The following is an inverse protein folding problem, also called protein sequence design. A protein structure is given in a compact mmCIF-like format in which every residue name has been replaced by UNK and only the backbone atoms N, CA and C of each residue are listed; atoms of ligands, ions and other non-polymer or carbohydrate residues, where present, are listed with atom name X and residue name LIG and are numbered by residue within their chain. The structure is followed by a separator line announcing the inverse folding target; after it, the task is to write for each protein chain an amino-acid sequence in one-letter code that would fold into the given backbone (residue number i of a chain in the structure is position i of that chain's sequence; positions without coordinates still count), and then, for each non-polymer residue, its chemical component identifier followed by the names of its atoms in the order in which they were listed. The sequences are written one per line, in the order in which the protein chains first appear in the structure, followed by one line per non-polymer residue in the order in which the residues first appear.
data_IF_502300752755
#
_entry.id   IF_502300752755
#
_cell.length_a   1.000
_cell.length_b   1.000
_cell.length_c   1.000
_cell.angle_alpha   90.00
_cell.angle_beta   90.00
_cell.angle_gamma   90.00
#
_symmetry.space_group_name_H-M   'P 1'
#
loop_
_entity.id
_entity.type
_entity.pdbx_description
1 polymer ?
#
# COMPACT_ATOMS: atom_id res chain seq x y z
N UNK A 1 -37.87 -1.92 -23.23
CA UNK A 1 -36.92 -1.97 -21.88
C UNK A 1 -35.86 -2.47 -21.07
N UNK A 2 -34.54 -1.66 -21.52
CA UNK A 2 -32.77 -1.82 -21.57
C UNK A 2 -32.67 -1.88 -20.03
N UNK A 3 -32.30 -3.25 -19.65
CA UNK A 3 -31.33 -3.70 -18.69
C UNK A 3 -30.07 -2.41 -18.27
N UNK A 4 -30.29 -1.59 -17.46
CA UNK A 4 -29.19 -0.66 -17.37
C UNK A 4 -28.60 -1.61 -16.32
N UNK A 5 -27.03 -1.90 -16.72
CA UNK A 5 -26.37 -2.79 -16.21
C UNK A 5 -25.98 -2.04 -14.59
N UNK A 6 -26.64 -2.51 -13.92
CA UNK A 6 -25.96 -2.06 -12.23
C UNK A 6 -24.64 -2.27 -12.21
N UNK A 7 -23.81 -1.28 -12.51
CA UNK A 7 -22.11 -1.41 -11.85
C UNK A 7 -22.27 -1.58 -10.67
N UNK A 8 -21.76 -3.02 -10.50
CA UNK A 8 -21.45 -3.71 -9.46
C UNK A 8 -20.59 -3.05 -8.48
N UNK A 9 -20.70 -2.19 -7.51
CA UNK A 9 -20.19 -0.93 -7.19
C UNK A 9 -19.20 -1.64 -6.04
N UNK A 10 -18.11 -1.85 -6.52
CA UNK A 10 -16.74 -1.97 -6.38
C UNK A 10 -16.75 -0.80 -5.65
N UNK A 11 -16.76 -0.53 -4.59
CA UNK A 11 -15.87 0.63 -3.94
C UNK A 11 -14.12 0.94 -4.09
N UNK A 12 -14.07 1.91 -5.47
CA UNK A 12 -12.90 1.74 -5.99
C UNK A 12 -11.42 1.55 -4.82
N UNK A 13 -12.26 2.04 -3.73
CA UNK A 13 -10.88 2.86 -2.79
C UNK A 13 -10.58 1.44 -1.69
N UNK A 14 -11.40 0.06 -1.85
CA UNK A 14 -11.38 -1.07 -1.05
C UNK A 14 -9.61 -1.90 -1.48
N UNK A 15 -9.70 -1.84 -2.97
CA UNK A 15 -8.87 -2.57 -4.04
C UNK A 15 -7.64 -1.88 -3.56
N UNK A 16 -7.94 -0.32 -4.08
CA UNK A 16 -6.85 0.23 -3.74
C UNK A 16 -6.13 -0.05 -2.14
N UNK A 17 -6.96 0.13 -1.30
CA UNK A 17 -6.24 0.12 0.24
C UNK A 17 -5.45 -0.92 0.17
N UNK A 18 -6.18 -2.63 0.09
CA UNK A 18 -5.44 -3.19 0.28
C UNK A 18 -3.63 -3.41 -0.59
N UNK A 19 -4.19 -2.83 -1.78
CA UNK A 19 -3.01 -2.48 -3.17
C UNK A 19 -1.89 -2.04 -1.68
N UNK A 20 -2.16 -0.80 -1.61
CA UNK A 20 -0.73 0.05 -1.09
C UNK A 20 -0.45 -0.33 0.40
N UNK A 21 -1.68 -1.15 0.95
CA UNK A 21 -1.00 -1.61 2.24
C UNK A 21 0.01 -2.78 2.36
N UNK A 22 -0.46 -3.73 1.09
CA UNK A 22 0.29 -4.97 0.72
C UNK A 22 1.88 -4.33 0.70
N UNK A 23 1.95 -3.41 -0.16
CA UNK A 23 3.14 -2.67 -1.05
C UNK A 23 3.92 -2.27 0.41
N UNK A 24 2.95 -1.64 0.83
CA UNK A 24 4.01 -0.95 2.44
C UNK A 24 4.69 -1.75 3.03
N UNK A 25 3.72 -3.20 3.43
CA UNK A 25 4.34 -4.51 4.30
C UNK A 25 5.92 -4.83 3.64
N UNK A 26 5.60 -4.88 1.99
CA UNK A 26 6.44 -6.02 1.09
C UNK A 26 7.82 -4.87 0.70
N UNK A 27 7.68 -3.62 1.33
CA UNK A 27 8.18 -2.58 0.91
C UNK A 27 9.59 -2.53 2.32
N UNK A 28 8.15 -2.26 3.40
CA UNK A 28 9.76 -2.85 4.59
C UNK A 28 10.18 -3.80 5.04
N UNK A 29 9.39 -5.07 4.61
CA UNK A 29 10.45 -6.00 4.69
C UNK A 29 11.42 -6.18 3.63
N UNK A 30 11.79 -5.85 2.88
CA UNK A 30 12.77 -5.56 1.79
C UNK A 30 13.66 -4.68 2.29
N UNK A 31 13.07 -3.76 2.61
CA UNK A 31 14.00 -2.54 3.62
C UNK A 31 15.09 -3.21 4.81
N UNK A 32 13.90 -4.28 5.88
CA UNK A 32 15.25 -4.96 6.52
C UNK A 32 16.00 -5.63 6.36
N UNK A 33 15.08 -6.58 5.22
CA UNK A 33 16.71 -7.39 4.64
C UNK A 33 17.81 -6.76 3.57
N UNK A 34 17.57 -5.98 3.42
CA UNK A 34 18.38 -4.98 2.64
C UNK A 34 19.92 -4.58 3.66
N UNK A 35 19.32 -4.07 4.71
CA UNK A 35 19.70 -3.24 5.81
C UNK A 35 20.50 -4.71 6.90
N UNK A 36 19.99 -5.78 7.29
CA UNK A 36 20.75 -6.84 7.47
C UNK A 36 20.63 -6.66 9.44
N UNK A 37 20.63 -5.26 9.73
CA UNK A 37 20.79 -4.89 11.22
C UNK A 37 19.82 -4.30 11.15
N UNK A 38 18.58 -4.73 12.20
CA UNK A 38 17.38 -4.03 12.58
C UNK A 38 17.81 -3.12 13.85
N UNK A 39 18.28 -1.97 13.64
CA UNK A 39 18.94 -1.09 14.38
C UNK A 39 17.46 -0.36 14.39
N UNK A 40 17.15 0.24 15.50
CA UNK A 40 15.59 1.36 15.96
C UNK A 40 16.05 2.23 14.67
N UNK A 41 16.97 3.24 14.69
CA UNK A 41 16.82 4.38 13.76
C UNK A 41 16.42 3.82 12.21
N UNK A 42 17.04 2.37 11.69
CA UNK A 42 16.69 1.74 10.67
C UNK A 42 15.49 1.21 10.68
N UNK A 43 15.26 0.87 11.22
CA UNK A 43 13.45 -0.07 11.58
C UNK A 43 12.34 1.44 11.37
N UNK A 44 12.76 2.71 11.87
CA UNK A 44 12.05 4.00 11.86
C UNK A 44 11.84 4.71 10.81
N UNK A 45 13.15 4.26 10.17
CA UNK A 45 13.27 5.10 8.56
C UNK A 45 12.55 4.35 7.33
N UNK A 46 13.01 3.00 7.87
CA UNK A 46 11.95 2.07 6.73
C UNK A 46 10.35 2.07 6.75
N UNK A 47 9.43 2.40 8.06
CA UNK A 47 8.59 2.62 8.42
C UNK A 47 7.87 3.28 7.96
N UNK A 48 8.94 5.03 7.76
CA UNK A 48 8.26 5.93 7.28
C UNK A 48 8.57 6.17 5.80
N UNK A 49 9.29 5.48 5.37
CA UNK A 49 9.23 5.40 3.76
C UNK A 49 8.04 3.98 3.16
N UNK A 50 7.90 2.97 3.90
CA UNK A 50 6.96 2.16 3.55
C UNK A 50 5.30 2.92 3.67
N UNK A 51 5.61 3.23 4.85
CA UNK A 51 4.09 4.26 4.80
C UNK A 51 3.88 5.09 3.63
N UNK A 52 4.59 5.93 3.63
CA UNK A 52 5.11 7.12 2.23
C UNK A 52 4.58 6.59 0.89
N UNK A 53 4.66 5.54 0.90
CA UNK A 53 4.70 4.55 -0.85
C UNK A 53 3.51 4.05 -0.46
N UNK A 54 3.08 3.22 0.28
CA UNK A 54 1.51 2.72 0.92
C UNK A 54 0.72 3.93 0.71
N UNK A 55 0.89 5.13 0.95
CA UNK A 55 -0.07 6.49 1.18
C UNK A 55 0.32 6.87 -0.53
N UNK A 56 1.32 6.59 -1.29
CA UNK A 56 1.25 6.88 -2.89
C UNK A 56 0.64 6.43 -3.61
N UNK A 57 0.58 4.91 -3.30
CA UNK A 57 -0.28 3.76 -3.92
C UNK A 57 -1.51 4.19 -4.41
N UNK A 58 -2.08 4.51 -2.59
CA UNK A 58 -3.66 5.06 -2.86
C UNK A 58 -4.20 6.40 -3.10
N UNK A 59 -2.76 7.07 -3.44
CA UNK A 59 -3.49 8.54 -4.20
C UNK A 59 -3.00 8.36 -5.97
N UNK A 60 -2.19 7.33 -6.46
CA UNK A 60 -2.51 7.14 -7.80
C UNK A 60 -3.26 6.29 -8.04
N UNK A 61 -4.24 5.81 -7.63
CA UNK A 61 -5.78 5.36 -8.04
C UNK A 61 -6.80 5.81 -7.00
N UNK A 62 -6.48 6.62 -6.95
CA UNK A 62 -7.74 7.76 -6.27
C UNK A 62 -8.27 8.79 -7.06
#
# INVERSE_FOLDING_TARGET
MAEVPREIGVKRGLPSLIGGIFTAIVAFVLWLLLFGAASAPVILVGALVAIGLGFWIRLADL
#
